data_IF_844458888846
#
_entry.id   IF_844458888846
#
_cell.length_a   1.000
_cell.length_b   1.000
_cell.length_c   1.000
_cell.angle_alpha   90.00
_cell.angle_beta   90.00
_cell.angle_gamma   90.00
#
_symmetry.space_group_name_H-M   'P 1'
#
loop_
_entity.id
_entity.type
_entity.pdbx_description
1 polymer ?
#
# COMPACT_ATOMS: atom_id res chain seq x y z
N UNK A 1 6.04 -20.45 -4.03
CA UNK A 1 6.27 -19.36 -5.03
C UNK A 1 4.80 -18.75 -5.37
N UNK A 2 3.50 -19.53 -5.25
CA UNK A 2 2.29 -18.98 -5.11
C UNK A 2 2.09 -18.02 -4.19
N UNK A 3 2.34 -17.90 -2.93
CA UNK A 3 1.79 -16.84 -1.72
C UNK A 3 2.30 -15.56 -1.81
N UNK A 4 3.99 -15.57 -2.69
CA UNK A 4 4.46 -14.40 -2.41
C UNK A 4 3.36 -13.12 -3.21
N UNK A 5 3.30 -14.01 -5.02
CA UNK A 5 2.48 -13.62 -6.11
C UNK A 5 0.93 -13.05 -5.13
N UNK A 6 0.29 -13.78 -4.32
CA UNK A 6 -1.10 -13.32 -3.86
C UNK A 6 -0.74 -12.16 -2.43
N UNK A 7 0.03 -12.25 -2.16
CA UNK A 7 0.42 -11.17 -1.05
C UNK A 7 0.38 -9.81 -1.77
N UNK A 8 1.36 -9.94 -2.99
CA UNK A 8 1.46 -8.70 -3.78
C UNK A 8 0.29 -8.20 -4.04
N UNK A 9 -0.86 -9.48 -4.84
CA UNK A 9 -1.62 -8.81 -5.66
C UNK A 9 -3.32 -8.45 -4.63
N UNK A 10 -2.89 -8.69 -3.19
CA UNK A 10 -3.53 -8.03 -2.21
C UNK A 10 -3.31 -6.89 -1.61
N UNK A 11 -1.82 -6.15 -1.70
CA UNK A 11 -1.28 -5.30 -1.59
C UNK A 11 -1.43 -4.19 -2.57
N UNK A 12 -1.60 -4.56 -3.60
CA UNK A 12 -1.65 -3.71 -4.91
C UNK A 12 -3.14 -3.37 -4.80
N UNK A 13 -4.61 -4.12 -4.77
CA UNK A 13 -5.37 -4.04 -4.43
C UNK A 13 -6.20 -2.81 -3.39
N UNK A 14 -5.03 -3.08 -2.22
CA UNK A 14 -5.21 -1.81 -1.19
C UNK A 14 -4.48 -0.85 -1.41
N UNK A 15 -3.25 -0.55 -2.06
CA UNK A 15 -2.86 0.67 -2.25
C UNK A 15 -3.94 1.02 -3.62
N UNK A 16 -4.59 0.47 -4.18
CA UNK A 16 -5.59 0.73 -5.25
C UNK A 16 -6.89 1.65 -4.56
N UNK A 17 -7.75 0.84 -3.42
CA UNK A 17 -8.42 1.16 -2.40
C UNK A 17 -8.02 2.40 -1.99
N UNK A 18 -7.12 2.18 -1.39
CA UNK A 18 -6.51 3.65 -0.34
C UNK A 18 -6.34 4.97 -0.91
N UNK A 19 -6.31 4.78 -2.61
CA UNK A 19 -5.44 5.53 -3.62
C UNK A 19 -6.68 6.36 -3.89
N UNK A 20 -8.39 5.74 -4.22
CA UNK A 20 -9.75 6.37 -4.61
C UNK A 20 -10.19 6.88 -3.13
N UNK A 21 -9.73 6.03 -1.80
CA UNK A 21 -10.49 6.96 -0.69
C UNK A 21 -9.66 8.16 -0.44
N UNK A 22 -8.69 8.17 -0.89
CA UNK A 22 -8.10 9.51 -1.17
C UNK A 22 -8.24 10.67 -1.88
N UNK A 23 -8.77 10.56 -3.48
CA UNK A 23 -9.57 11.12 -4.37
C UNK A 23 -10.30 11.39 -3.44
N UNK A 24 -11.32 10.69 -3.06
CA UNK A 24 -12.89 10.85 -2.39
C UNK A 24 -12.40 12.01 -1.01
N UNK A 25 -11.93 11.85 -0.30
CA UNK A 25 -10.96 12.85 0.34
C UNK A 25 -10.61 14.03 -0.18
N UNK A 26 -9.64 14.48 -1.41
CA UNK A 26 -9.19 15.64 -2.06
C UNK A 26 -10.77 16.00 -2.57
N UNK A 27 -11.88 15.47 -3.12
CA UNK A 27 -13.25 15.78 -3.11
C UNK A 27 -14.37 16.65 -2.32
N UNK A 28 -13.41 16.34 -0.90
CA UNK A 28 -13.94 16.98 0.28
C UNK A 28 -15.45 15.85 0.86
N UNK A 29 -15.56 14.94 0.10
CA UNK A 29 -15.91 13.86 0.76
C UNK A 29 -15.89 12.90 1.96
N UNK A 30 -14.27 13.02 2.13
CA UNK A 30 -14.11 12.09 3.69
C UNK A 30 -12.68 13.08 3.84
N UNK A 31 -12.93 13.79 5.50
CA UNK A 31 -11.86 14.16 5.87
C UNK A 31 -9.87 13.81 5.50
N UNK A 32 -9.30 14.50 4.36
CA UNK A 32 -7.99 14.49 4.37
C UNK A 32 -6.69 13.97 5.04
N UNK A 33 -7.31 14.15 6.66
CA UNK A 33 -6.53 13.93 7.54
C UNK A 33 -6.02 12.17 7.86
N UNK A 34 -7.49 11.53 7.34
CA UNK A 34 -7.38 10.36 7.59
C UNK A 34 -7.34 9.43 6.18
N UNK A 35 -7.65 9.82 5.11
CA UNK A 35 -7.35 9.20 4.08
C UNK A 35 -5.56 9.49 3.44
N UNK A 36 -4.96 10.50 3.61
CA UNK A 36 -3.80 10.41 3.48
C UNK A 36 -2.84 9.55 4.41
N UNK A 37 -2.95 9.49 5.39
CA UNK A 37 -2.37 8.17 6.07
C UNK A 37 -2.41 7.08 6.15
N UNK A 38 -3.66 6.64 5.70
CA UNK A 38 -4.24 5.57 5.18
C UNK A 38 -3.33 5.15 3.91
N UNK A 39 -3.41 5.81 2.56
CA UNK A 39 -2.65 5.77 2.00
C UNK A 39 -1.73 5.92 1.59
N UNK A 40 -0.96 6.90 2.70
CA UNK A 40 0.62 6.65 3.04
C UNK A 40 0.92 5.46 3.67
N UNK A 41 0.39 4.47 4.72
CA UNK A 41 0.62 3.18 5.17
C UNK A 41 0.57 2.40 3.86
N UNK A 42 -0.30 2.16 3.04
CA UNK A 42 -0.42 1.38 2.12
C UNK A 42 0.48 1.25 0.98
N UNK A 43 1.70 2.49 0.85
CA UNK A 43 2.74 2.91 -0.41
C UNK A 43 3.70 2.16 0.83
N UNK A 44 4.12 2.49 1.97
CA UNK A 44 4.95 2.25 2.91
C UNK A 44 5.18 0.40 2.58
N UNK A 45 4.02 -0.28 3.03
CA UNK A 45 3.71 -1.43 2.91
C UNK A 45 4.58 -2.48 1.68
N UNK A 46 3.75 -1.99 0.29
CA UNK A 46 4.01 -2.32 -0.37
C UNK A 46 5.72 -1.70 -0.96
N UNK A 47 6.47 -0.60 -0.57
CA UNK A 47 8.22 -0.38 -0.46
C UNK A 47 8.25 -1.74 0.69
N UNK A 48 7.78 -1.66 1.76
CA UNK A 48 8.76 -2.62 2.46
C UNK A 48 8.45 -4.25 1.97
N UNK A 49 7.45 -4.44 1.35
CA UNK A 49 7.15 -5.52 0.88
C UNK A 49 7.96 -6.03 -0.79
N UNK A 50 8.44 -4.65 -0.88
CA UNK A 50 9.44 -4.83 -2.55
C UNK A 50 10.79 -5.27 -1.96
N UNK A 51 11.11 -3.92 -1.06
CA UNK A 51 12.40 -3.99 -0.78
C UNK A 51 12.88 -5.33 0.24
N UNK A 52 12.17 -6.23 1.31
CA UNK A 52 12.69 -7.36 1.22
C UNK A 52 13.03 -8.04 0.52
N UNK A 53 12.42 -8.29 -0.80
CA UNK A 53 12.85 -9.27 -1.80
C UNK A 53 14.01 -8.84 -2.29
N UNK A 54 14.50 -7.65 -1.88
CA UNK A 54 16.32 -7.46 -2.39
C UNK A 54 17.08 -7.13 -1.10
N UNK A 55 16.54 -7.66 -0.02
CA UNK A 55 17.25 -7.48 1.51
C UNK A 55 18.64 -8.77 1.11
N UNK A 56 19.52 -8.19 1.01
CA UNK A 56 20.65 -9.49 1.02
C UNK A 56 20.21 -9.92 2.54
N UNK A 57 20.16 -11.55 2.18
CA UNK A 57 20.68 -12.42 3.89
C UNK A 57 21.81 -12.66 4.29
N UNK A 58 22.11 -12.23 4.97
CA UNK A 58 23.79 -12.05 5.49
C UNK A 58 24.20 -13.68 5.49
N UNK A 59 25.42 -13.88 5.40
CA UNK A 59 26.37 -15.60 5.21
C UNK A 59 25.65 -15.58 6.78
#
# INVERSE_FOLDING_TARGET
MLKSKVILFLIILAVTAAFILNILGLMKMLPLIITSPLLFVALLILVLYINERRRFKGF
#
